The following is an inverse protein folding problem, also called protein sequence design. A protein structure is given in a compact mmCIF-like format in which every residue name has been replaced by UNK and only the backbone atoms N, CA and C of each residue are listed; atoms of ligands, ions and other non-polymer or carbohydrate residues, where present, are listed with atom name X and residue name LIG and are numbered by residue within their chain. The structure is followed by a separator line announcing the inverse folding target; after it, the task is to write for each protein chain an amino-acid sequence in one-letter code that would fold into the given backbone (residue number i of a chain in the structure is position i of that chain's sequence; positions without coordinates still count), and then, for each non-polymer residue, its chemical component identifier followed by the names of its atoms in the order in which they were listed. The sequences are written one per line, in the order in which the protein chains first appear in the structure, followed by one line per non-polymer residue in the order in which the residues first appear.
data_IF_257496411710
#
_entry.id   IF_257496411710
#
_cell.length_a   1.000
_cell.length_b   1.000
_cell.length_c   1.000
_cell.angle_alpha   90.00
_cell.angle_beta   90.00
_cell.angle_gamma   90.00
#
_symmetry.space_group_name_H-M   'P 1'
#
loop_
_entity.id
_entity.type
_entity.pdbx_description
1 polymer ?
#
# COMPACT_ATOMS: atom_id res chain seq x y z
N UNK A 1 -28.88 -49.90 24.60
CA UNK A 1 -28.43 -49.49 23.04
C UNK A 1 -28.58 -48.30 22.05
N UNK A 2 -29.85 -47.49 22.27
CA UNK A 2 -30.90 -46.50 21.39
C UNK A 2 -30.09 -45.25 22.19
N UNK A 3 -29.55 -45.19 23.51
CA UNK A 3 -29.40 -43.38 24.08
C UNK A 3 -27.74 -43.56 23.36
N UNK A 4 -27.17 -44.56 23.20
CA UNK A 4 -25.42 -44.06 22.75
C UNK A 4 -25.54 -43.53 21.66
N UNK A 5 -26.54 -43.96 20.85
CA UNK A 5 -26.37 -43.96 18.72
C UNK A 5 -27.06 -42.18 18.89
N UNK A 6 -27.90 -41.81 19.67
CA UNK A 6 -28.10 -40.24 20.43
C UNK A 6 -27.48 -39.59 20.37
N UNK A 7 -26.22 -39.54 21.45
CA UNK A 7 -25.01 -38.83 21.69
C UNK A 7 -24.14 -38.67 20.59
N UNK A 8 -24.02 -39.52 20.04
CA UNK A 8 -22.71 -39.65 18.57
C UNK A 8 -23.51 -38.61 17.85
N UNK A 9 -24.75 -38.34 17.56
CA UNK A 9 -25.72 -37.61 16.18
C UNK A 9 -25.47 -36.58 16.57
N UNK A 10 -25.56 -36.12 18.25
CA UNK A 10 -25.64 -34.61 18.45
C UNK A 10 -24.38 -34.21 18.43
N UNK A 11 -23.65 -34.83 18.81
CA UNK A 11 -22.11 -34.02 18.85
C UNK A 11 -21.03 -33.83 16.90
N UNK A 12 -21.78 -34.62 16.40
CA UNK A 12 -21.68 -34.58 14.86
C UNK A 12 -22.33 -33.38 14.68
N UNK A 13 -23.88 -33.32 14.75
CA UNK A 13 -24.31 -31.81 14.37
C UNK A 13 -23.57 -30.77 14.82
N UNK A 14 -23.09 -30.87 16.30
CA UNK A 14 -22.68 -29.30 16.78
C UNK A 14 -21.15 -29.19 16.27
N UNK A 15 -20.45 -30.15 15.37
CA UNK A 15 -19.02 -30.23 15.27
C UNK A 15 -19.06 -29.14 13.77
N UNK A 16 -20.20 -29.61 13.29
CA UNK A 16 -20.80 -29.00 11.63
C UNK A 16 -21.45 -27.78 11.93
N UNK A 17 -21.83 -27.39 12.54
CA UNK A 17 -22.46 -25.51 12.64
C UNK A 17 -21.11 -25.31 13.42
N UNK A 18 -20.45 -25.41 14.26
CA UNK A 18 -19.04 -24.68 14.42
C UNK A 18 -18.20 -24.67 12.83
N UNK A 19 -18.31 -25.33 11.95
CA UNK A 19 -17.15 -25.20 10.77
C UNK A 19 -18.13 -24.52 9.90
N UNK A 20 -19.46 -23.61 10.06
CA UNK A 20 -19.94 -23.43 9.18
C UNK A 20 -20.04 -21.73 9.30
N UNK A 21 -19.28 -21.16 10.34
CA UNK A 21 -19.34 -19.79 11.07
C UNK A 21 -17.64 -19.36 11.07
N UNK A 22 -16.39 -19.83 10.06
CA UNK A 22 -15.35 -19.60 9.53
C UNK A 22 -15.18 -19.15 8.48
N UNK A 23 -15.88 -18.68 7.40
CA UNK A 23 -16.14 -18.24 6.05
C UNK A 23 -16.25 -16.77 6.48
N UNK A 24 -15.17 -16.25 7.96
CA UNK A 24 -14.64 -15.38 7.96
C UNK A 24 -14.63 -13.86 6.47
N UNK A 25 -16.04 -13.30 6.08
CA UNK A 25 -16.45 -12.19 5.60
C UNK A 25 -14.95 -11.24 5.35
N UNK A 26 -13.30 -11.23 5.26
CA UNK A 26 -12.64 -10.47 5.40
C UNK A 26 -13.38 -9.03 4.96
N UNK A 27 -14.12 -8.46 5.37
CA UNK A 27 -14.50 -6.64 5.39
C UNK A 27 -13.24 -6.35 5.27
N UNK A 28 -12.81 -5.74 4.05
CA UNK A 28 -11.51 -4.73 3.80
C UNK A 28 -11.91 -3.56 4.66
N UNK A 29 -10.61 -3.47 6.07
CA UNK A 29 -10.65 -2.79 6.99
C UNK A 29 -10.60 -1.28 6.25
N UNK A 30 -10.87 -0.91 5.15
CA UNK A 30 -11.37 0.19 4.32
C UNK A 30 -12.27 0.51 4.38
N UNK A 31 -12.72 1.72 4.10
CA UNK A 31 -14.02 2.35 3.68
C UNK A 31 -14.11 2.15 2.04
N UNK A 32 -15.18 1.85 1.63
CA UNK A 32 -15.94 1.38 0.45
C UNK A 32 -15.58 2.34 -0.63
N UNK A 33 -16.16 4.14 0.43
CA UNK A 33 -16.04 5.06 -0.34
C UNK A 33 -14.29 5.39 -1.17
N UNK A 34 -13.66 5.00 -0.20
CA UNK A 34 -12.02 5.14 -0.66
C UNK A 34 -12.04 4.35 -2.20
N UNK A 35 -11.93 3.23 -2.52
CA UNK A 35 -11.73 1.96 -3.47
C UNK A 35 -13.23 2.98 -4.38
N UNK A 36 -14.06 3.12 -4.58
CA UNK A 36 -14.77 4.17 -5.42
C UNK A 36 -14.19 5.25 -5.71
N UNK A 37 -13.74 6.17 -4.81
CA UNK A 37 -13.22 7.26 -5.43
C UNK A 37 -11.98 7.39 -6.08
N UNK A 38 -10.88 5.99 -5.64
CA UNK A 38 -9.60 5.84 -6.62
C UNK A 38 -10.46 4.60 -8.20
N UNK A 39 -11.17 4.21 -8.23
CA UNK A 39 -12.00 3.57 -9.45
C UNK A 39 -12.42 4.98 -10.31
N UNK A 40 -13.22 5.95 -9.84
CA UNK A 40 -13.55 6.84 -11.10
C UNK A 40 -12.79 7.70 -11.51
N UNK A 41 -11.53 7.82 -10.35
CA UNK A 41 -10.10 8.45 -10.54
C UNK A 41 -9.21 8.13 -11.86
N UNK A 42 -9.90 6.97 -11.89
CA UNK A 42 -8.82 5.78 -12.50
C UNK A 42 -9.30 5.92 -13.97
N UNK A 43 -10.58 6.01 -13.70
CA UNK A 43 -11.64 5.89 -15.27
C UNK A 43 -11.06 7.33 -15.84
N UNK A 44 -11.17 8.33 -15.14
CA UNK A 44 -11.06 9.56 -15.57
C UNK A 44 -9.53 10.02 -16.58
N UNK A 45 -8.35 9.33 -15.84
CA UNK A 45 -6.70 9.65 -15.55
C UNK A 45 -6.25 8.14 -16.39
N UNK A 46 -6.99 7.56 -16.27
CA UNK A 46 -6.09 6.29 -17.51
C UNK A 46 -6.84 5.48 -18.52
N UNK A 47 -6.20 5.62 -19.64
CA UNK A 47 -6.69 5.07 -20.70
C UNK A 47 -7.30 4.17 -20.98
N UNK A 48 -6.00 2.85 -20.46
CA UNK A 48 -6.47 1.65 -20.72
C UNK A 48 -6.40 1.15 -19.12
N UNK A 49 -7.47 1.75 -18.03
CA UNK A 49 -7.82 0.90 -16.73
C UNK A 49 -9.09 0.19 -17.21
N UNK A 50 -9.01 -1.02 -17.11
CA UNK A 50 -10.02 -1.76 -16.90
C UNK A 50 -10.49 -2.00 -15.82
N UNK A 51 -11.99 -1.32 -15.84
CA UNK A 51 -13.15 -0.81 -15.07
C UNK A 51 -13.61 -2.26 -14.78
N UNK A 52 -13.77 -3.62 -15.35
CA UNK A 52 -14.21 -4.55 -14.84
C UNK A 52 -13.68 -5.27 -14.06
N UNK A 53 -12.27 -5.29 -13.81
CA UNK A 53 -11.34 -5.69 -12.51
C UNK A 53 -11.69 -5.06 -11.09
N UNK A 54 -11.54 -5.32 -9.89
CA UNK A 54 -11.36 -4.55 -9.07
C UNK A 54 -10.36 -3.70 -8.79
N UNK A 55 -10.73 -2.54 -8.09
CA UNK A 55 -9.78 -1.63 -7.79
C UNK A 55 -9.96 -2.48 -5.77
N UNK A 56 -8.21 -2.62 -5.42
CA UNK A 56 -8.22 -3.03 -4.14
C UNK A 56 -6.80 -2.54 -3.22
N UNK A 57 -8.17 -1.72 -2.25
CA UNK A 57 -7.00 -1.19 -1.07
C UNK A 57 -6.20 -2.14 -0.70
N UNK A 58 -4.99 -1.98 -0.06
CA UNK A 58 -4.35 -3.26 0.19
C UNK A 58 -2.95 -3.00 1.62
N UNK A 59 -3.25 -1.36 1.20
CA UNK A 59 -2.44 -0.43 2.34
C UNK A 59 -3.36 0.74 3.39
N UNK A 60 -3.51 0.91 3.76
CA UNK A 60 -3.83 2.51 4.85
C UNK A 60 -2.98 2.87 5.86
N UNK A 61 -2.01 3.97 5.62
CA UNK A 61 -1.45 4.64 7.00
C UNK A 61 -1.55 5.77 7.15
N UNK A 62 -1.76 6.59 8.19
CA UNK A 62 -1.90 7.84 8.45
C UNK A 62 -0.47 8.48 8.27
N UNK A 63 -1.11 9.29 7.16
CA UNK A 63 0.41 10.75 7.10
C UNK A 63 0.47 10.85 8.33
N UNK A 64 2.13 11.55 7.89
CA UNK A 64 2.75 12.49 9.31
C UNK A 64 1.92 13.90 9.52
N UNK A 65 1.04 14.08 8.93
CA UNK A 65 0.03 15.19 9.04
C UNK A 65 -1.53 15.04 9.77
N UNK A 66 -1.81 15.65 10.59
CA UNK A 66 -3.21 15.23 11.26
C UNK A 66 -4.28 15.39 9.86
N UNK A 67 -5.30 14.25 10.11
CA UNK A 67 -6.31 14.25 9.17
C UNK A 67 -6.08 13.28 7.14
N UNK A 68 -4.25 13.91 7.55
CA UNK A 68 -3.93 13.02 5.83
C UNK A 68 -4.19 11.31 6.72
N UNK A 69 -4.63 10.86 5.20
CA UNK A 69 -4.21 9.22 4.85
C UNK A 69 -3.58 8.98 3.95
N UNK A 70 -2.63 8.19 3.79
CA UNK A 70 -2.17 7.40 2.09
C UNK A 70 -2.57 5.74 1.98
N UNK A 71 -3.51 5.40 1.20
CA UNK A 71 -3.35 4.47 0.44
C UNK A 71 -2.70 3.58 -0.42
N UNK A 72 -2.13 2.57 -0.35
CA UNK A 72 -1.52 1.72 -1.18
C UNK A 72 -2.86 0.94 -1.90
N UNK A 73 -3.13 0.32 -3.01
CA UNK A 73 -4.24 0.07 -3.92
C UNK A 73 -3.31 -0.58 -5.21
N UNK A 74 -3.97 -1.87 -5.37
CA UNK A 74 -3.77 -2.46 -6.62
C UNK A 74 -5.04 -2.15 -7.77
N UNK A 75 -4.82 -2.19 -9.34
CA UNK A 75 -5.89 -2.35 -10.16
C UNK A 75 -5.28 -2.45 -11.38
N UNK A 76 -6.00 -3.33 -12.23
CA UNK A 76 -5.91 -4.01 -13.78
C UNK A 76 -5.77 -2.57 -14.85
N UNK A 77 -4.35 -2.50 -15.61
CA UNK A 77 -4.44 -1.94 -16.63
C UNK A 77 -3.37 -2.39 -17.85
N UNK A 78 -3.05 -1.77 -19.14
CA UNK A 78 -2.38 -2.64 -20.06
C UNK A 78 -1.66 -4.17 -19.94
N UNK A 79 -3.36 -4.77 -19.33
CA UNK A 79 -2.89 -6.47 -19.30
C UNK A 79 -1.79 -6.42 -18.29
N UNK A 80 -1.60 -5.95 -16.91
CA UNK A 80 -0.96 -6.13 -15.96
C UNK A 80 -1.75 -5.75 -14.70
N UNK A 81 -0.75 -5.84 -13.53
CA UNK A 81 -0.92 -5.51 -12.22
C UNK A 81 -0.28 -4.35 -11.85
N UNK A 82 -1.10 -3.26 -11.64
CA UNK A 82 -0.18 -2.02 -10.88
C UNK A 82 -0.66 -1.97 -9.54
N UNK A 83 0.28 -1.28 -9.16
CA UNK A 83 0.38 -0.76 -7.77
C UNK A 83 0.71 0.75 -7.54
N UNK A 84 -0.55 1.37 -7.04
CA UNK A 84 -0.35 2.94 -7.20
C UNK A 84 -0.77 3.42 -5.49
N UNK A 85 -0.46 4.72 -5.67
CA UNK A 85 -1.16 5.55 -4.46
C UNK A 85 -1.73 6.98 -4.26
N UNK A 86 -2.72 6.68 -3.28
CA UNK A 86 -3.46 8.13 -3.49
C UNK A 86 -3.35 8.96 -1.76
N UNK A 87 -3.30 9.66 -1.94
CA UNK A 87 -3.53 10.37 -0.23
C UNK A 87 -5.11 11.01 -0.44
N UNK A 88 -5.80 10.96 0.98
CA UNK A 88 -7.09 11.53 1.19
C UNK A 88 -6.51 12.17 2.54
N UNK A 89 -7.81 13.19 2.83
CA UNK A 89 -7.97 14.28 3.78
C UNK A 89 -9.17 13.38 4.12
N UNK A 90 -9.13 13.07 5.80
CA UNK A 90 -10.20 12.96 6.29
C UNK A 90 -10.78 13.75 7.46
N UNK A 91 -12.16 14.34 7.13
CA UNK A 91 -12.77 15.33 7.48
C UNK A 91 -14.08 14.75 8.17
N UNK A 92 -14.70 14.80 9.78
CA UNK A 92 -15.73 13.43 10.04
C UNK A 92 -15.70 12.43 10.00
N UNK A 93 -16.35 11.92 9.14
CA UNK A 93 -16.47 10.52 8.20
C UNK A 93 -16.47 10.29 6.82
N UNK A 94 -15.93 12.01 6.16
CA UNK A 94 -16.06 11.75 4.34
C UNK A 94 -14.66 11.39 4.30
N UNK A 95 -13.81 10.85 3.02
CA UNK A 95 -12.41 11.28 2.63
C UNK A 95 -12.59 11.73 1.61
N UNK A 96 -11.57 12.89 1.59
CA UNK A 96 -11.25 13.53 0.14
C UNK A 96 -10.17 13.58 -0.59
N UNK A 97 -10.44 12.96 -1.57
CA UNK A 97 -8.93 12.82 -2.51
C UNK A 97 -8.16 13.93 -2.45
N UNK A 98 -6.74 14.35 -2.21
CA UNK A 98 -6.07 15.42 -2.07
C UNK A 98 -5.02 15.59 -3.59
N UNK A 99 -3.99 14.17 -3.86
CA UNK A 99 -3.15 13.89 -4.02
C UNK A 99 -2.70 12.31 -4.31
N UNK A 100 -1.95 12.14 -5.84
CA UNK A 100 -1.31 10.87 -5.85
C UNK A 100 -1.56 10.89 -7.15
N UNK A 101 -1.63 8.92 -7.28
CA UNK A 101 -1.77 8.56 -8.49
C UNK A 101 -0.08 8.29 -9.17
N UNK A 102 0.72 8.23 -8.57
CA UNK A 102 1.83 7.42 -8.51
C UNK A 102 2.05 5.82 -9.02
N UNK A 103 1.56 5.50 -10.08
CA UNK A 103 1.30 3.94 -10.24
C UNK A 103 3.07 3.42 -10.85
N UNK A 104 3.34 1.91 -10.52
CA UNK A 104 3.95 1.21 -11.39
C UNK A 104 3.83 -0.39 -11.62
N UNK A 105 3.98 -1.06 -12.13
CA UNK A 105 4.13 -2.34 -12.53
C UNK A 105 5.64 -2.72 -11.32
N UNK A 106 6.77 -2.39 -11.21
CA UNK A 106 7.73 -2.40 -10.34
C UNK A 106 6.63 -2.17 -8.24
N UNK A 107 7.75 -3.62 -7.87
CA UNK A 107 7.71 -3.65 -6.85
C UNK A 107 7.91 -2.36 -5.40
N UNK A 108 8.22 -1.48 -6.41
CA UNK A 108 9.15 -0.13 -5.33
C UNK A 108 8.55 0.93 -6.18
N UNK A 109 8.08 2.07 -5.58
CA UNK A 109 7.92 3.73 -6.21
C UNK A 109 8.34 4.39 -5.24
N UNK A 110 8.62 5.86 -5.74
CA UNK A 110 8.61 7.28 -5.00
C UNK A 110 7.89 8.02 -5.53
N UNK A 111 7.78 9.32 -4.75
CA UNK A 111 7.16 9.96 -5.63
C UNK A 111 7.16 11.30 -4.17
N UNK A 112 6.78 12.52 -4.69
CA UNK A 112 7.07 13.90 -3.45
C UNK A 112 5.75 14.54 -3.80
N UNK A 113 5.22 14.79 -2.75
CA UNK A 113 4.19 15.55 -2.44
C UNK A 113 3.65 16.93 -1.17
N UNK A 114 3.01 17.97 -1.07
CA UNK A 114 2.93 18.63 0.00
C UNK A 114 1.60 18.45 0.48
N UNK A 115 1.73 18.19 2.19
CA UNK A 115 0.33 18.30 2.97
C UNK A 115 0.55 19.10 3.92
N UNK A 116 -0.27 20.28 3.55
CA UNK A 116 -0.62 21.66 4.35
C UNK A 116 0.81 22.27 4.04
N UNK A 117 1.42 22.73 2.28
CA UNK A 117 2.46 23.35 2.25
C UNK A 117 3.61 22.81 3.08
N UNK A 118 3.93 21.38 3.86
CA UNK A 118 4.60 21.18 3.93
C UNK A 118 5.49 19.95 2.79
N UNK A 119 6.31 20.11 2.48
CA UNK A 119 7.29 18.81 1.90
C UNK A 119 7.18 17.43 2.18
N UNK A 120 7.21 16.32 1.15
CA UNK A 120 7.62 14.97 1.92
C UNK A 120 7.89 14.47 0.55
N UNK A 121 9.10 13.57 1.02
CA UNK A 121 9.08 12.50 0.12
C UNK A 121 8.55 10.88 0.25
N UNK A 122 7.97 10.26 -0.63
CA UNK A 122 7.19 9.37 -0.01
C UNK A 122 7.58 7.91 -0.92
N UNK A 123 8.00 6.97 -0.27
CA UNK A 123 8.67 5.55 -0.70
C UNK A 123 7.60 4.70 -0.38
N UNK A 124 7.40 3.87 -1.07
CA UNK A 124 5.97 2.69 -1.33
C UNK A 124 6.40 1.85 -1.74
N UNK A 125 5.56 0.35 -1.73
CA UNK A 125 6.11 -0.95 -2.63
C UNK A 125 5.55 -2.28 -1.65
N UNK A 126 6.06 -3.14 -2.61
CA UNK A 126 5.50 -4.61 -2.07
C UNK A 126 7.07 -5.40 -1.60
N UNK A 127 6.98 -5.55 -0.54
CA UNK A 127 7.99 -6.52 0.21
C UNK A 127 7.85 -7.62 -0.03
N UNK A 128 8.27 -8.95 -0.64
CA UNK A 128 7.80 -9.92 -0.68
C UNK A 128 8.85 -10.95 0.23
N UNK A 129 7.75 -11.52 0.94
CA UNK A 129 8.92 -12.34 2.09
C UNK A 129 9.56 -11.64 3.15
N UNK A 130 9.11 -9.90 3.02
CA UNK A 130 9.72 -9.44 4.13
C UNK A 130 11.35 -9.24 3.96
N UNK A 131 11.50 -9.31 2.89
CA UNK A 131 13.21 -9.71 2.12
C UNK A 131 13.85 -8.39 2.58
N UNK A 132 12.88 -6.61 2.19
CA UNK A 132 14.03 -5.41 2.02
C UNK A 132 13.75 -5.16 3.69
N UNK A 133 14.82 -4.60 4.60
CA UNK A 133 14.76 -4.37 5.61
C UNK A 133 15.16 -2.33 6.00
N UNK A 134 15.68 -1.86 5.01
CA UNK A 134 16.06 -0.51 5.02
C UNK A 134 16.20 -0.10 3.87
N UNK A 135 15.63 0.92 3.16
CA UNK A 135 16.10 1.45 1.72
C UNK A 135 17.27 2.47 1.93
N UNK A 136 18.10 2.75 0.68
CA UNK A 136 18.73 4.35 1.07
C UNK A 136 18.70 4.66 -0.61
N UNK A 137 17.91 6.18 -0.39
CA UNK A 137 17.10 7.03 -1.39
C UNK A 137 18.41 8.17 -1.94
N UNK A 138 18.63 8.49 -2.88
CA UNK A 138 19.72 9.17 -3.62
C UNK A 138 19.45 10.40 -4.12
N UNK A 139 19.30 11.04 -4.31
CA UNK A 139 18.56 12.59 -4.99
C UNK A 139 19.75 12.37 -7.08
N UNK A 140 18.89 12.39 -7.75
CA UNK A 140 19.66 12.77 -8.71
C UNK A 140 21.15 13.00 -9.27
N UNK A 141 21.55 13.76 -8.45
CA UNK A 141 22.38 14.49 -8.43
C UNK A 141 23.78 13.91 -7.16
N UNK A 142 23.12 12.74 -6.64
CA UNK A 142 23.65 12.07 -5.43
C UNK A 142 24.38 12.62 -4.69
N UNK A 143 24.29 13.69 -4.61
CA UNK A 143 24.60 15.24 -3.09
C UNK A 143 24.17 14.51 -1.77
N UNK A 144 22.35 14.11 -1.77
CA UNK A 144 22.03 14.35 -0.78
C UNK A 144 21.38 12.43 -1.12
N UNK A 145 21.03 11.38 0.40
CA UNK A 145 21.00 10.63 0.47
C UNK A 145 19.78 10.58 1.93
N UNK A 146 19.06 9.72 1.68
CA UNK A 146 18.61 9.23 3.77
C UNK A 146 17.68 7.95 2.92
N UNK A 147 17.88 7.28 4.49
CA UNK A 147 17.66 5.77 4.83
C UNK A 147 16.08 5.78 5.05
N UNK A 148 15.80 4.95 4.34
CA UNK A 148 13.59 4.79 4.76
C UNK A 148 13.93 3.03 5.56
N UNK A 149 13.65 2.98 7.24
CA UNK A 149 13.49 1.52 7.61
C UNK A 149 12.07 1.22 7.14
N UNK A 150 12.14 0.20 6.53
CA UNK A 150 11.02 -0.60 6.32
C UNK A 150 10.39 -1.74 7.60
N UNK A 151 9.27 -1.12 7.78
CA UNK A 151 8.67 -2.37 8.85
C UNK A 151 7.99 -3.52 8.00
N UNK A 152 8.34 -4.84 9.57
CA UNK A 152 7.77 -5.98 8.34
C UNK A 152 6.40 -5.61 8.06
N UNK A 153 5.77 -6.35 7.12
CA UNK A 153 4.71 -6.18 6.32
C UNK A 153 5.15 -6.46 4.62
N UNK A 154 3.77 -6.84 4.17
CA UNK A 154 3.85 -7.15 2.47
C UNK A 154 3.77 -6.00 1.94
N UNK A 155 3.38 -5.09 2.26
CA UNK A 155 3.68 -3.64 1.40
C UNK A 155 4.31 -2.70 2.69
N UNK A 156 4.41 -1.40 2.18
CA UNK A 156 5.14 -0.74 3.06
C UNK A 156 4.79 0.74 2.01
N UNK A 157 4.64 1.93 3.18
CA UNK A 157 4.60 3.35 2.45
C UNK A 157 5.97 3.98 3.79
N UNK A 158 6.40 4.84 3.16
CA UNK A 158 7.21 5.89 4.57
C UNK A 158 7.52 7.13 4.31
N UNK A 159 7.23 7.49 5.00
CA UNK A 159 7.52 9.34 4.81
C UNK A 159 8.38 9.86 5.26
N UNK A 160 9.40 10.95 4.37
CA UNK A 160 10.40 11.68 5.07
C UNK A 160 9.73 12.97 4.66
N UNK A 161 9.73 14.02 5.62
CA UNK A 161 10.21 15.49 5.43
C UNK A 161 10.90 15.88 4.97
N UNK A 162 10.92 16.90 4.04
CA UNK A 162 11.94 17.47 3.32
C UNK A 162 11.30 18.97 3.91
N UNK A 163 12.91 19.25 3.66
CA UNK A 163 13.00 21.56 4.58
C UNK A 163 11.92 22.12 3.64
N UNK A 164 11.62 23.01 4.36
CA UNK A 164 10.54 23.92 3.36
C UNK A 164 10.81 24.46 2.44
N UNK A 165 12.15 24.80 1.76
CA UNK A 165 12.61 25.49 0.31
C UNK A 165 12.50 24.70 -0.77
N UNK A 166 12.44 23.48 -0.36
CA UNK A 166 12.80 22.29 -0.97
C UNK A 166 12.27 22.12 -2.74
N UNK A 167 13.05 22.30 -3.62
CA UNK A 167 12.18 21.79 -4.95
C UNK A 167 12.42 20.64 -5.20
N UNK A 168 10.81 20.50 -5.04
CA UNK A 168 10.36 18.88 -4.93
C UNK A 168 11.18 17.71 -6.29
N UNK A 169 10.80 18.54 -7.35
CA UNK A 169 11.22 17.99 -8.96
C UNK A 169 13.03 17.48 -8.39
N UNK A 170 14.06 18.28 -7.64
CA UNK A 170 14.97 18.04 -7.44
C UNK A 170 15.58 16.81 -6.19
N UNK A 171 14.46 16.79 -5.34
CA UNK A 171 14.84 16.24 -4.16
C UNK A 171 14.01 14.72 -4.79
N UNK A 172 13.14 14.62 -5.67
CA UNK A 172 12.77 13.01 -6.11
C UNK A 172 13.84 12.40 -6.14
N UNK A 173 13.76 11.03 -4.73
CA UNK A 173 14.64 10.54 -5.32
C UNK A 173 14.53 9.41 -6.92
N UNK A 174 16.08 9.44 -7.14
CA UNK A 174 16.39 8.91 -8.93
C UNK A 174 16.86 7.90 -8.21
N UNK A 175 17.67 7.02 -7.19
CA UNK A 175 18.39 6.27 -7.56
C UNK A 175 17.75 5.48 -5.51
N UNK A 176 17.36 4.44 -5.91
CA UNK A 176 17.16 3.69 -4.66
C UNK A 176 18.33 1.87 -4.70
N UNK A 177 18.67 1.83 -3.17
CA UNK A 177 19.21 0.52 -2.75
C UNK A 177 18.76 0.19 -1.69
N UNK A 178 18.55 -1.42 -2.13
CA UNK A 178 17.49 -2.14 -0.88
C UNK A 178 18.57 -3.18 0.09
N UNK A 179 17.93 -2.98 1.12
CA UNK A 179 18.78 -3.71 1.59
C UNK A 179 18.06 -4.60 2.79
N UNK A 180 19.02 -5.77 2.76
CA UNK A 180 17.84 -7.49 3.27
C UNK A 180 18.72 -7.20 4.91
N UNK A 181 18.36 -8.24 5.79
CA UNK A 181 18.69 -8.88 6.61
C UNK A 181 20.83 -8.91 6.78
N UNK A 182 21.26 -8.33 7.56
CA UNK A 182 22.71 -7.85 8.26
C UNK A 182 23.29 -6.82 7.13
N UNK A 183 22.48 -5.81 6.52
CA UNK A 183 22.72 -4.70 5.84
C UNK A 183 23.46 -5.18 4.51
N UNK A 184 23.00 -6.55 3.95
CA UNK A 184 23.02 -6.98 2.41
C UNK A 184 22.81 -6.44 1.64
N UNK A 185 23.15 -5.91 0.47
CA UNK A 185 22.59 -5.02 -0.29
C UNK A 185 21.83 -6.29 -1.33
N UNK A 186 20.63 -5.92 -1.48
CA UNK A 186 19.68 -6.64 -2.66
C UNK A 186 19.97 -6.66 -3.80
N UNK A 187 20.08 -7.05 -4.82
CA UNK A 187 20.32 -6.69 -6.35
C UNK A 187 19.03 -6.51 -6.63
N UNK A 188 18.95 -4.97 -7.61
CA UNK A 188 17.55 -4.28 -7.98
C UNK A 188 16.60 -5.23 -8.31
N UNK A 189 16.78 -6.07 -9.51
CA UNK A 189 15.87 -6.77 -10.44
C UNK A 189 15.04 -8.09 -9.46
N UNK A 190 15.71 -8.41 -7.98
CA UNK A 190 15.68 -8.86 -7.23
C UNK A 190 14.55 -8.01 -6.10
N UNK A 191 14.30 -7.19 -5.85
CA UNK A 191 13.89 -5.82 -4.94
C UNK A 191 12.76 -4.85 -5.67
N UNK A 192 12.85 -4.81 -6.84
CA UNK A 192 11.59 -3.59 -7.61
C UNK A 192 11.21 -4.48 -8.85
N UNK A 193 11.80 -5.41 -9.10
CA UNK A 193 10.74 -6.67 -10.16
C UNK A 193 10.43 -7.18 -10.13
#
# INVERSE_FOLDING_TARGET
MIKQLTILFLSSLLILSLYSSAVAQTQTPYPDTIERQIKELLKETRTYFDSSKPVKVVKMVKAPKKHYYTVLFTYYAYSNDYLGSATFKKEKDRYTFINGMGSTVQKLNNDTMYLDKVPYSVVYGFNEGNRIKMLRLFTLDKKSSYTAPIKKGTYFIHFKKLPLNTNLEKMKPFYIDCYGKDNKLIPWGECAE
#
